data_IF_503246433085
#
_entry.id   IF_503246433085
#
_cell.length_a   1.000
_cell.length_b   1.000
_cell.length_c   1.000
_cell.angle_alpha   90.00
_cell.angle_beta   90.00
_cell.angle_gamma   90.00
#
_symmetry.space_group_name_H-M   'P 1'
#
loop_
_entity.id
_entity.type
_entity.pdbx_description
1 polymer ?
#
# COMPACT_ATOMS: atom_id res chain seq x y z
N UNK A 1 36.46 23.77 -13.38
CA UNK A 1 35.15 23.40 -14.08
C UNK A 1 35.14 21.82 -14.83
N UNK A 2 34.44 21.27 -13.67
CA UNK A 2 34.33 19.66 -15.09
C UNK A 2 33.04 19.61 -15.02
N UNK A 3 32.88 19.17 -15.78
CA UNK A 3 31.18 18.97 -16.36
C UNK A 3 30.53 17.86 -16.05
N UNK A 4 30.06 17.89 -15.04
CA UNK A 4 29.35 16.45 -15.12
C UNK A 4 28.91 15.99 -15.89
N UNK A 5 29.16 15.55 -17.08
CA UNK A 5 27.62 14.60 -18.09
C UNK A 5 27.13 13.77 -17.73
N UNK A 6 25.98 14.14 -17.15
CA UNK A 6 24.92 13.30 -16.63
C UNK A 6 23.93 13.00 -17.58
N UNK A 7 24.88 11.64 -18.32
CA UNK A 7 23.95 10.34 -19.26
C UNK A 7 22.55 10.13 -18.80
N UNK A 8 21.95 10.96 -19.01
CA UNK A 8 20.07 10.24 -19.19
C UNK A 8 20.17 8.84 -18.97
N UNK A 9 19.41 8.49 -18.32
CA UNK A 9 19.77 6.46 -17.93
C UNK A 9 18.33 6.68 -19.32
N UNK A 10 18.42 6.49 -20.06
CA UNK A 10 17.17 5.84 -21.30
C UNK A 10 17.13 4.79 -21.32
N UNK A 11 15.98 3.98 -21.21
CA UNK A 11 16.09 2.68 -21.64
C UNK A 11 15.35 2.21 -22.67
N UNK A 12 16.95 3.00 -23.68
CA UNK A 12 16.96 2.89 -25.17
C UNK A 12 17.74 1.31 -25.95
N UNK A 13 18.23 0.48 -25.12
CA UNK A 13 18.69 -0.77 -25.59
C UNK A 13 18.16 -1.43 -25.67
N UNK A 14 18.12 -2.36 -26.85
CA UNK A 14 17.08 -3.37 -27.48
C UNK A 14 17.66 -4.86 -26.89
N UNK A 15 16.95 -6.12 -26.69
CA UNK A 15 17.62 -7.29 -25.92
C UNK A 15 16.24 -8.02 -26.55
N UNK A 16 16.86 -9.09 -27.71
CA UNK A 16 16.46 -9.69 -28.11
C UNK A 16 16.52 -11.60 -27.88
N UNK A 17 15.35 -12.35 -27.59
CA UNK A 17 15.49 -13.50 -27.07
C UNK A 17 14.44 -14.45 -27.81
N UNK A 18 15.06 -15.57 -28.38
CA UNK A 18 14.41 -16.40 -28.97
C UNK A 18 14.20 -17.84 -28.23
N UNK A 19 12.88 -18.45 -28.06
CA UNK A 19 11.95 -19.04 -26.90
C UNK A 19 11.41 -19.77 -27.80
N UNK A 20 11.37 -21.18 -27.03
CA UNK A 20 10.46 -22.35 -27.15
C UNK A 20 8.84 -21.32 -27.22
N UNK A 21 7.79 -22.50 -27.89
CA UNK A 21 6.55 -22.12 -27.72
C UNK A 21 6.34 -22.25 -26.22
N UNK A 22 6.97 -23.08 -25.69
CA UNK A 22 6.54 -23.57 -24.44
C UNK A 22 7.31 -22.67 -23.05
N UNK A 23 8.34 -22.12 -23.56
CA UNK A 23 8.88 -20.94 -22.55
C UNK A 23 8.44 -19.87 -22.60
N UNK A 24 7.94 -19.26 -24.27
CA UNK A 24 7.02 -18.40 -24.25
C UNK A 24 6.00 -18.45 -23.33
N UNK A 25 5.24 -19.49 -23.33
CA UNK A 25 4.12 -19.89 -22.11
C UNK A 25 4.22 -19.62 -20.82
N UNK A 26 5.29 -20.19 -20.88
CA UNK A 26 5.96 -20.02 -19.24
C UNK A 26 6.32 -18.48 -18.58
N UNK A 27 6.92 -18.13 -19.63
CA UNK A 27 7.03 -16.74 -19.45
C UNK A 27 5.92 -15.75 -19.15
N UNK A 28 4.73 -15.74 -20.13
CA UNK A 28 3.45 -15.27 -19.96
C UNK A 28 2.72 -15.66 -18.63
N UNK A 29 2.51 -17.00 -18.59
CA UNK A 29 2.15 -17.19 -17.64
C UNK A 29 3.08 -16.64 -16.28
N UNK A 30 4.11 -16.49 -15.85
CA UNK A 30 4.74 -15.63 -14.61
C UNK A 30 4.67 -14.07 -14.70
N UNK A 31 4.69 -13.87 -15.93
CA UNK A 31 4.46 -12.44 -16.26
C UNK A 31 2.64 -11.91 -15.94
N UNK A 32 1.89 -12.64 -16.13
CA UNK A 32 0.48 -12.27 -15.84
C UNK A 32 0.27 -13.00 -14.10
N UNK A 33 0.53 -13.64 -13.53
CA UNK A 33 0.42 -13.81 -12.20
C UNK A 33 1.04 -12.58 -11.40
N UNK A 34 1.83 -12.02 -11.94
CA UNK A 34 2.80 -10.83 -11.30
C UNK A 34 2.32 -9.87 -11.74
N UNK A 35 1.07 -9.17 -12.28
CA UNK A 35 0.45 -8.29 -13.45
C UNK A 35 1.59 -7.40 -13.95
N UNK A 36 2.32 -7.90 -14.61
CA UNK A 36 3.15 -7.59 -15.25
C UNK A 36 3.79 -7.68 -16.32
N UNK A 37 4.21 -6.84 -17.67
CA UNK A 37 4.66 -7.67 -19.22
C UNK A 37 5.94 -7.98 -18.86
N UNK A 38 5.60 -9.09 -20.32
CA UNK A 38 6.98 -9.90 -20.39
C UNK A 38 8.16 -9.15 -19.88
N UNK A 39 8.80 -8.21 -20.69
CA UNK A 39 9.73 -6.94 -20.68
C UNK A 39 9.84 -6.26 -19.20
N UNK A 40 8.94 -5.98 -18.76
CA UNK A 40 9.10 -6.23 -17.22
C UNK A 40 9.83 -6.78 -16.30
N UNK A 41 9.03 -8.55 -16.35
CA UNK A 41 9.41 -9.25 -15.51
C UNK A 41 10.76 -9.31 -16.05
N UNK A 42 11.24 -9.63 -17.17
CA UNK A 42 12.77 -10.35 -17.73
C UNK A 42 13.23 -8.77 -16.79
N UNK A 43 13.33 -7.72 -17.24
CA UNK A 43 13.97 -6.96 -16.13
C UNK A 43 14.23 -6.54 -14.79
N UNK A 44 13.23 -7.24 -14.07
CA UNK A 44 12.74 -6.99 -12.83
C UNK A 44 14.50 -8.53 -12.43
N UNK A 45 13.55 -9.53 -13.26
CA UNK A 45 14.86 -10.52 -12.81
C UNK A 45 16.02 -10.27 -13.24
N UNK A 46 16.53 -9.44 -14.39
CA UNK A 46 17.70 -9.30 -14.06
C UNK A 46 18.81 -8.65 -13.23
N UNK A 47 17.62 -7.32 -13.08
CA UNK A 47 18.22 -6.24 -11.80
C UNK A 47 18.32 -7.32 -10.45
N UNK A 48 17.58 -7.80 -10.55
CA UNK A 48 17.13 -8.06 -9.15
C UNK A 48 17.41 -9.88 -8.27
N UNK A 49 17.32 -10.43 -9.37
CA UNK A 49 17.29 -11.76 -9.45
C UNK A 49 15.76 -12.46 -9.23
N UNK A 50 15.63 -11.87 -8.44
CA UNK A 50 14.30 -12.79 -8.22
C UNK A 50 13.13 -11.48 -8.17
N UNK A 51 11.17 -11.64 -8.45
CA UNK A 51 10.69 -10.95 -8.31
C UNK A 51 9.37 -11.42 -7.06
N UNK A 52 8.61 -10.55 -6.28
CA UNK A 52 8.08 -10.43 -5.54
C UNK A 52 6.68 -9.52 -5.87
N UNK A 53 5.18 -10.43 -5.84
CA UNK A 53 4.31 -9.77 -5.97
C UNK A 53 4.01 -9.25 -4.49
N UNK A 54 3.45 -7.91 -3.66
CA UNK A 54 3.28 -7.91 -2.73
C UNK A 54 1.66 -7.53 -3.36
N UNK A 55 0.89 -8.10 -2.02
CA UNK A 55 -0.51 -7.74 -1.84
C UNK A 55 -1.22 -7.17 -0.78
N UNK A 56 -1.58 -6.04 -1.55
CA UNK A 56 -2.02 -4.85 -0.30
C UNK A 56 -3.24 -4.78 -0.49
N UNK A 57 -4.19 -5.79 -0.66
CA UNK A 57 -6.02 -5.60 -0.40
C UNK A 57 -6.25 -5.67 0.90
N UNK A 58 -5.80 -5.52 1.86
CA UNK A 58 -5.49 -5.48 3.35
C UNK A 58 -5.49 -4.09 3.78
N UNK A 59 -4.61 -3.26 2.96
CA UNK A 59 -4.39 -1.93 3.29
C UNK A 59 -5.65 -0.68 2.95
N UNK A 60 -6.34 -1.07 1.94
CA UNK A 60 -7.84 -0.67 2.00
C UNK A 60 -8.68 -0.81 3.00
N UNK A 61 -8.75 -1.69 4.24
CA UNK A 61 -9.52 -1.84 5.07
C UNK A 61 -8.68 -0.88 6.25
N UNK A 62 -7.74 -0.68 6.24
CA UNK A 62 -6.38 0.70 7.67
C UNK A 62 -7.09 1.77 6.82
N UNK A 63 -6.60 2.30 5.33
CA UNK A 63 -7.04 3.06 5.07
C UNK A 63 -8.57 3.79 4.73
N UNK A 64 -9.53 3.03 5.16
CA UNK A 64 -11.03 3.18 5.52
C UNK A 64 -11.34 3.37 6.82
N UNK A 65 -10.39 3.00 7.85
CA UNK A 65 -10.93 3.38 9.08
C UNK A 65 -9.82 4.87 9.26
N UNK A 66 -8.78 4.74 9.06
CA UNK A 66 -8.17 5.96 9.21
C UNK A 66 -8.98 7.24 8.89
N UNK A 67 -9.43 7.27 7.49
CA UNK A 67 -10.64 7.80 6.69
C UNK A 67 -11.92 8.33 7.89
N UNK A 68 -12.83 7.25 8.56
CA UNK A 68 -13.33 7.38 9.83
C UNK A 68 -12.42 8.15 10.64
N UNK A 69 -11.81 8.11 11.39
CA UNK A 69 -10.94 9.00 12.06
C UNK A 69 -10.49 10.68 12.00
N UNK A 70 -10.40 10.68 10.64
CA UNK A 70 -10.23 11.87 10.09
C UNK A 70 -11.10 12.31 9.96
N UNK A 71 -12.38 12.23 9.76
CA UNK A 71 -14.01 13.03 9.98
C UNK A 71 -14.32 13.29 10.87
N UNK A 72 -13.98 12.34 11.92
CA UNK A 72 -14.51 12.29 13.26
C UNK A 72 -13.52 13.75 14.33
N UNK A 73 -12.33 13.31 13.51
CA UNK A 73 -11.67 14.75 14.09
C UNK A 73 -11.89 16.33 13.16
N UNK A 74 -12.18 16.06 12.67
CA UNK A 74 -12.85 16.95 11.71
C UNK A 74 -14.36 17.81 12.48
N UNK A 75 -15.30 16.54 13.24
CA UNK A 75 -16.71 17.14 13.81
C UNK A 75 -16.28 17.60 14.83
N UNK A 76 -14.91 17.24 16.27
CA UNK A 76 -14.79 18.27 16.97
C UNK A 76 -14.38 19.37 16.09
N UNK A 77 -13.11 19.84 15.21
CA UNK A 77 -13.23 20.90 15.40
C UNK A 77 -13.76 22.09 15.01
N UNK A 78 -15.19 21.75 14.50
CA UNK A 78 -16.23 22.15 13.65
C UNK A 78 -16.69 22.37 14.90
N UNK A 79 -17.07 21.43 16.23
CA UNK A 79 -18.12 21.58 17.16
C UNK A 79 -17.14 22.30 18.18
N UNK A 80 -16.07 22.19 18.58
CA UNK A 80 -15.57 23.51 19.18
C UNK A 80 -15.59 24.63 18.74
N UNK A 81 -15.01 24.94 16.95
CA UNK A 81 -14.74 26.36 16.85
C UNK A 81 -16.38 26.80 16.73
N UNK A 82 -17.79 26.39 16.81
CA UNK A 82 -18.93 26.30 17.00
C UNK A 82 -19.40 26.61 18.39
N UNK A 83 -19.46 26.44 19.49
CA UNK A 83 -19.42 26.64 20.89
C UNK A 83 -18.66 27.65 21.12
N UNK A 84 -17.57 27.91 20.63
CA UNK A 84 -16.59 29.31 20.65
C UNK A 84 -16.74 30.61 20.17
N UNK A 85 -17.78 29.90 18.60
CA UNK A 85 -17.88 31.27 18.05
C UNK A 85 -19.64 31.59 19.08
N UNK A 86 -20.32 30.78 19.38
CA UNK A 86 -21.66 31.16 19.51
C UNK A 86 -21.47 31.20 21.57
N UNK A 87 -20.52 31.21 22.31
CA UNK A 87 -20.10 31.82 23.92
C UNK A 87 -20.92 30.80 24.49
N UNK A 88 -21.34 29.37 24.03
CA UNK A 88 -22.00 28.30 24.68
C UNK A 88 -20.86 27.59 25.65
N UNK A 89 -21.04 27.08 26.95
CA UNK A 89 -20.66 26.60 27.65
C UNK A 89 -20.20 24.95 27.19
N UNK A 90 -18.85 24.86 26.93
CA UNK A 90 -18.78 23.29 26.23
C UNK A 90 -19.35 22.59 27.35
N UNK A 91 -20.35 21.76 26.41
CA UNK A 91 -21.09 20.07 27.45
C UNK A 91 -19.50 19.34 27.39
N UNK A 92 -18.93 19.07 28.44
CA UNK A 92 -17.94 18.22 28.94
C UNK A 92 -18.49 16.76 28.42
N UNK A 93 -19.60 16.28 28.96
CA UNK A 93 -20.34 15.15 28.62
C UNK A 93 -20.00 14.43 27.25
N UNK A 94 -20.85 15.69 26.70
CA UNK A 94 -20.59 15.56 25.02
C UNK A 94 -19.22 15.51 24.77
N UNK A 95 -18.51 16.42 25.22
CA UNK A 95 -17.11 16.07 24.53
C UNK A 95 -16.05 14.52 25.58
N UNK A 96 -16.59 13.90 26.22
CA UNK A 96 -16.47 13.05 26.68
C UNK A 96 -16.58 11.16 26.12
N UNK A 97 -18.34 11.91 25.32
CA UNK A 97 -18.95 10.54 24.81
C UNK A 97 -17.62 10.62 23.64
N UNK A 98 -17.71 11.78 23.02
CA UNK A 98 -16.66 12.00 21.26
C UNK A 98 -15.79 11.37 21.56
N UNK A 99 -14.64 11.71 22.70
CA UNK A 99 -13.51 10.85 22.89
C UNK A 99 -13.32 9.58 23.26
N UNK A 100 -14.27 9.07 23.58
CA UNK A 100 -14.81 7.58 23.92
C UNK A 100 -14.77 7.12 22.42
N UNK A 101 -15.74 7.91 21.29
CA UNK A 101 -15.71 6.71 20.33
C UNK A 101 -14.35 6.79 19.31
N UNK A 102 -13.91 7.75 19.81
CA UNK A 102 -12.13 8.13 18.91
C UNK A 102 -11.15 6.97 19.87
N UNK A 103 -11.39 6.74 20.86
CA UNK A 103 -10.53 5.51 21.33
C UNK A 103 -11.18 4.47 21.12
N UNK A 104 -12.04 3.96 20.61
CA UNK A 104 -12.55 2.82 20.14
C UNK A 104 -12.45 2.87 18.76
N UNK A 105 -12.89 3.83 17.77
CA UNK A 105 -11.74 3.62 16.68
C UNK A 105 -10.69 3.47 16.60
N UNK A 106 -9.81 3.74 16.94
CA UNK A 106 -8.44 3.79 17.16
C UNK A 106 -8.24 2.61 17.48
N UNK A 107 -8.50 2.02 18.42
CA UNK A 107 -8.29 0.49 19.25
C UNK A 107 -8.82 -0.43 18.01
N UNK A 108 -10.26 -0.51 17.81
CA UNK A 108 -10.16 -1.07 16.20
C UNK A 108 -9.20 -1.12 15.19
N UNK A 109 -8.44 0.22 14.68
CA UNK A 109 -7.49 0.12 13.88
C UNK A 109 -6.19 -0.48 13.99
N UNK A 110 -5.62 -0.04 15.99
CA UNK A 110 -4.55 -0.64 16.15
C UNK A 110 -4.81 -2.43 16.26
N UNK A 111 -5.63 -2.93 16.53
CA UNK A 111 -6.32 -4.43 16.33
C UNK A 111 -6.04 -4.72 15.01
N UNK A 112 -6.64 -3.99 13.75
CA UNK A 112 -6.72 -4.34 12.24
C UNK A 112 -5.21 -4.39 12.09
N UNK A 113 -4.18 -3.73 12.29
CA UNK A 113 -2.97 -3.34 12.06
C UNK A 113 -2.23 -4.46 12.36
N UNK A 114 -2.49 -4.79 13.86
CA UNK A 114 -2.05 -6.16 14.47
C UNK A 114 -2.08 -7.50 13.92
N UNK A 115 -3.42 -7.25 13.19
CA UNK A 115 -3.65 -8.67 12.85
C UNK A 115 -3.33 -8.75 11.11
N UNK A 116 -3.71 -7.66 10.36
CA UNK A 116 -2.60 -7.22 9.19
C UNK A 116 -1.07 -7.09 9.71
N UNK A 117 -0.38 -7.08 10.63
CA UNK A 117 0.88 -7.19 10.83
C UNK A 117 1.20 -8.78 11.27
N UNK A 118 0.15 -9.53 11.88
CA UNK A 118 0.17 -11.15 12.13
C UNK A 118 -0.29 -12.07 10.76
N UNK A 119 -0.60 -11.79 9.93
CA UNK A 119 -1.14 -12.35 8.99
C UNK A 119 -0.31 -12.20 7.42
N UNK A 120 0.47 -11.08 7.38
CA UNK A 120 0.96 -10.01 6.91
C UNK A 120 2.93 -10.48 6.89
N UNK A 121 3.10 -10.33 8.18
CA UNK A 121 4.70 -10.06 8.83
C UNK A 121 5.16 -11.66 7.83
N UNK A 122 5.84 -10.99 6.78
CA UNK A 122 7.20 -12.18 5.87
C UNK A 122 6.53 -13.63 5.38
N UNK A 123 5.23 -13.47 5.83
CA UNK A 123 4.73 -15.04 5.15
C UNK A 123 3.90 -15.26 3.75
N UNK A 124 3.51 -14.14 3.32
CA UNK A 124 3.17 -14.17 2.25
C UNK A 124 4.11 -13.69 0.92
N UNK A 125 5.36 -13.54 1.06
CA UNK A 125 5.95 -13.55 -0.32
C UNK A 125 6.01 -15.02 -0.45
N UNK A 126 4.63 -14.98 -1.95
CA UNK A 126 4.88 -15.83 -2.34
C UNK A 126 5.74 -16.26 -3.43
N UNK A 127 6.74 -16.44 -3.04
CA UNK A 127 7.96 -17.10 -4.52
C UNK A 127 7.23 -17.87 -4.79
N UNK A 128 7.13 -17.37 -6.62
CA UNK A 128 6.23 -18.15 -7.21
C UNK A 128 7.34 -19.58 -7.91
N UNK A 129 7.37 -20.43 -6.95
CA UNK A 129 7.92 -21.90 -7.55
C UNK A 129 6.44 -22.24 -8.45
N UNK A 130 6.64 -22.07 -9.71
CA UNK A 130 6.47 -22.85 -11.03
C UNK A 130 6.41 -24.22 -11.22
N UNK A 131 5.87 -25.20 -10.59
CA UNK A 131 6.28 -26.23 -10.83
C UNK A 131 6.62 -26.63 -12.41
N UNK A 132 7.45 -27.69 -12.81
CA UNK A 132 7.97 -27.77 -14.10
C UNK A 132 6.89 -28.06 -15.31
#
# INVERSE_FOLDING_TARGET
METHNSKKNTKDQRLEIRLSAYDLEKLKRKASAMDLSNSELIRRLVKYGVCYKIDFNSIDDILYQLSKIGTNINQITRGINTAVIKGEEIDADQMMETLNNYYNSLKALQLTCEQYFKDNSIKQLKKITIDD
#
